data_IF_010050413359
#
_entry.id   IF_010050413359
#
_cell.length_a   1.000
_cell.length_b   1.000
_cell.length_c   1.000
_cell.angle_alpha   90.00
_cell.angle_beta   90.00
_cell.angle_gamma   90.00
#
_symmetry.space_group_name_H-M   'P 1'
#
loop_
_entity.id
_entity.type
_entity.pdbx_description
1 polymer ?
#
# COMPACT_ATOMS: atom_id res chain seq x y z
N UNK A 1 1.05 -0.09 53.09
CA UNK A 1 -0.17 -0.10 52.48
C UNK A 1 0.39 1.18 51.34
N UNK A 2 1.59 1.62 51.59
CA UNK A 2 2.07 2.03 50.43
C UNK A 2 2.26 1.23 49.01
N UNK A 3 3.20 0.37 49.84
CA UNK A 3 3.72 -0.78 49.19
C UNK A 3 2.89 -1.37 47.56
N UNK A 4 1.50 -1.42 48.60
CA UNK A 4 0.15 -1.59 47.19
C UNK A 4 0.45 -0.62 46.09
N UNK A 5 0.28 0.51 46.38
CA UNK A 5 0.28 1.19 45.10
C UNK A 5 1.30 1.73 43.91
N UNK A 6 2.83 1.01 44.83
CA UNK A 6 3.70 0.92 43.88
C UNK A 6 3.26 0.10 42.73
N UNK A 7 3.07 -1.03 43.55
CA UNK A 7 2.64 -2.20 42.41
C UNK A 7 2.10 -2.18 41.34
N UNK A 8 0.39 -1.58 42.05
CA UNK A 8 0.13 -1.06 40.52
C UNK A 8 0.71 -0.14 39.31
N UNK A 9 1.46 0.83 39.87
CA UNK A 9 2.01 1.60 38.85
C UNK A 9 3.00 0.76 38.30
N UNK A 10 3.64 -0.07 38.73
CA UNK A 10 4.88 -0.30 37.67
C UNK A 10 3.86 -1.48 36.49
N UNK A 11 2.46 -1.87 37.34
CA UNK A 11 2.07 -2.56 35.92
C UNK A 11 0.86 -2.21 34.88
N UNK A 12 0.86 -0.78 35.31
CA UNK A 12 0.53 0.44 34.13
C UNK A 12 1.47 0.55 33.41
N UNK A 13 2.64 1.40 33.91
CA UNK A 13 3.89 1.29 33.17
C UNK A 13 4.08 0.14 31.99
N UNK A 14 4.25 -1.43 32.80
CA UNK A 14 4.68 -1.99 31.91
C UNK A 14 3.47 -2.38 30.80
N UNK A 15 1.71 -2.09 30.74
CA UNK A 15 1.23 -1.90 30.05
C UNK A 15 1.50 -1.27 28.93
N UNK A 16 1.50 0.02 28.69
CA UNK A 16 2.37 0.90 27.95
C UNK A 16 2.97 0.83 27.27
N UNK A 17 4.32 0.32 27.89
CA UNK A 17 5.82 -0.27 27.25
C UNK A 17 5.25 -1.43 26.21
N UNK A 18 4.68 -2.62 26.23
CA UNK A 18 4.13 -3.27 25.51
C UNK A 18 3.36 -2.81 24.00
N UNK A 19 2.28 -1.43 24.41
CA UNK A 19 1.69 -1.29 23.67
C UNK A 19 2.07 -0.65 22.23
N UNK A 20 3.73 0.10 23.06
CA UNK A 20 4.76 0.90 22.30
C UNK A 20 5.33 -0.13 21.16
N UNK A 21 5.38 -1.27 21.91
CA UNK A 21 6.31 -2.23 20.90
C UNK A 21 5.45 -2.77 20.15
N UNK A 22 4.48 -2.82 19.88
CA UNK A 22 3.63 -3.50 18.93
C UNK A 22 3.57 -2.46 17.52
N UNK A 23 4.53 -1.77 16.96
CA UNK A 23 4.76 -1.19 15.55
C UNK A 23 3.37 -0.86 15.07
N UNK A 24 3.09 0.39 15.00
CA UNK A 24 1.78 0.86 14.33
C UNK A 24 2.18 1.18 12.86
N UNK A 25 1.16 1.41 12.06
CA UNK A 25 1.56 2.14 10.75
C UNK A 25 1.96 3.90 10.79
N UNK A 26 3.02 4.14 10.02
CA UNK A 26 3.48 5.53 10.17
C UNK A 26 3.03 5.90 8.31
N UNK A 27 3.32 7.31 7.95
CA UNK A 27 2.77 8.11 6.99
C UNK A 27 4.55 7.75 6.30
N UNK A 28 4.53 7.42 5.04
CA UNK A 28 5.85 7.99 4.51
C UNK A 28 5.58 8.30 3.03
N UNK A 29 6.88 8.76 2.65
CA UNK A 29 6.90 9.82 1.58
C UNK A 29 6.41 9.42 0.59
N UNK A 30 5.05 9.55 -0.60
CA UNK A 30 5.20 9.04 -1.90
C UNK A 30 6.23 8.48 -2.58
N UNK A 31 7.30 9.46 -2.38
CA UNK A 31 8.56 9.28 -3.61
C UNK A 31 9.40 8.52 -3.11
N UNK A 32 9.13 7.79 -1.90
CA UNK A 32 10.36 6.64 -1.14
C UNK A 32 10.46 5.57 -1.89
N UNK A 33 11.39 5.00 -2.66
CA UNK A 33 11.78 4.17 -3.21
C UNK A 33 10.59 2.81 -3.16
N UNK A 34 10.67 2.17 -1.39
CA UNK A 34 10.31 1.05 -1.31
C UNK A 34 8.50 1.41 -2.11
N UNK A 35 8.05 2.56 -1.70
CA UNK A 35 6.53 2.73 -1.64
C UNK A 35 6.50 2.70 -3.47
N UNK A 36 7.39 3.50 -4.03
CA UNK A 36 7.15 3.34 -6.01
C UNK A 36 7.40 2.02 -6.32
N UNK A 37 7.90 1.14 -5.77
CA UNK A 37 8.45 -0.54 -6.38
C UNK A 37 7.35 -1.06 -5.89
N UNK A 38 6.38 -1.14 -4.77
CA UNK A 38 4.97 -1.21 -4.04
C UNK A 38 4.14 -1.46 -4.86
N UNK A 39 3.92 0.14 -4.85
CA UNK A 39 3.16 0.43 -6.26
C UNK A 39 2.82 0.16 -7.44
N UNK A 40 4.01 -0.02 -7.96
CA UNK A 40 4.08 -0.38 -9.45
C UNK A 40 3.81 -2.04 -9.43
N UNK A 41 4.45 -2.48 -8.31
CA UNK A 41 3.88 -4.18 -8.22
C UNK A 41 2.29 -4.41 -7.95
N UNK A 42 1.58 -3.78 -6.69
CA UNK A 42 0.19 -3.67 -7.09
C UNK A 42 -0.72 -3.17 -8.12
N UNK A 43 -0.18 -2.00 -9.03
CA UNK A 43 -0.88 -2.05 -10.34
C UNK A 43 -1.04 -3.21 -11.18
N UNK A 44 0.15 -3.80 -11.13
CA UNK A 44 0.76 -5.12 -12.14
C UNK A 44 -0.18 -6.09 -12.01
N UNK A 45 -0.48 -6.36 -10.55
CA UNK A 45 -1.42 -7.12 -10.11
C UNK A 45 -2.65 -6.86 -10.24
N UNK A 46 -3.02 -5.57 -10.12
CA UNK A 46 -4.70 -5.53 -10.24
C UNK A 46 -5.07 -5.24 -11.93
N UNK A 47 -4.21 -4.65 -12.59
CA UNK A 47 -4.61 -4.84 -14.47
C UNK A 47 -4.49 -6.36 -14.53
N UNK A 48 -4.04 -7.47 -13.96
CA UNK A 48 -3.79 -8.84 -14.07
C UNK A 48 -5.25 -9.61 -13.84
N UNK A 49 -5.44 -8.55 -12.64
CA UNK A 49 -7.00 -9.24 -12.00
C UNK A 49 -8.19 -8.81 -12.31
N UNK A 50 -8.41 -8.03 -13.21
CA UNK A 50 -9.63 -7.55 -14.03
C UNK A 50 -9.67 -7.82 -15.23
N UNK A 51 -11.21 -8.06 -15.14
CA UNK A 51 -11.27 -8.76 -17.06
C UNK A 51 -11.29 -7.45 -17.59
N UNK A 52 -11.20 -6.00 -17.59
CA UNK A 52 -11.36 -4.80 -18.50
C UNK A 52 -10.12 -5.67 -19.75
N UNK A 53 -10.27 -5.47 -20.83
CA UNK A 53 -9.24 -4.98 -22.01
C UNK A 53 -8.24 -4.32 -21.84
N UNK A 54 -8.35 -3.07 -21.16
CA UNK A 54 -7.48 -1.98 -20.96
C UNK A 54 -7.04 -2.22 -19.57
N UNK A 55 -5.39 -1.46 -19.92
CA UNK A 55 -4.69 -0.87 -18.69
C UNK A 55 -5.68 0.09 -18.07
N UNK A 56 -5.16 -0.31 -16.60
CA UNK A 56 -5.84 0.84 -15.40
C UNK A 56 -4.55 1.63 -15.06
N UNK A 57 -4.33 2.68 -14.55
CA UNK A 57 -3.20 3.14 -14.04
C UNK A 57 -3.78 4.65 -12.56
N UNK A 58 -2.46 4.69 -11.55
CA UNK A 58 -2.33 5.38 -11.08
C UNK A 58 -3.24 7.03 -11.70
N UNK A 59 -4.32 7.28 -10.69
CA UNK A 59 -4.31 9.32 -11.20
C UNK A 59 -4.12 9.83 -10.03
N UNK A 60 -3.51 8.98 -8.82
CA UNK A 60 -3.24 10.19 -7.57
C UNK A 60 -3.14 9.23 -6.78
N UNK A 61 -2.06 9.35 -5.51
CA UNK A 61 -1.70 8.69 -4.60
C UNK A 61 -2.18 9.17 -3.61
N UNK A 62 -3.16 9.37 -2.60
CA UNK A 62 -3.67 9.56 -1.81
C UNK A 62 -2.78 9.50 -0.36
N UNK A 63 -2.56 8.18 0.11
CA UNK A 63 -1.93 8.21 0.94
C UNK A 63 -1.27 6.60 1.28
N UNK A 64 0.29 6.88 1.75
CA UNK A 64 0.81 5.94 1.69
C UNK A 64 1.41 5.81 3.20
N UNK A 65 1.24 4.45 4.11
CA UNK A 65 1.58 4.04 5.07
C UNK A 65 2.70 3.13 4.89
N UNK A 66 3.46 3.05 6.08
CA UNK A 66 4.41 1.61 6.10
C UNK A 66 4.13 1.30 7.48
N UNK A 67 4.29 -0.18 7.67
CA UNK A 67 4.36 -1.01 9.03
C UNK A 67 5.82 -1.79 8.69
N UNK A 68 6.92 -1.81 9.54
CA UNK A 68 7.84 -2.71 9.92
C UNK A 68 7.72 -3.84 10.58
N UNK A 69 7.49 -4.88 9.99
CA UNK A 69 7.49 -6.53 10.38
C UNK A 69 8.34 -6.92 9.77
N UNK A 70 8.27 -8.65 9.90
CA UNK A 70 9.39 -9.52 8.90
C UNK A 70 9.24 -8.72 7.71
N UNK A 71 9.84 -7.78 7.50
CA UNK A 71 10.34 -6.89 6.31
C UNK A 71 9.48 -5.76 6.08
N UNK A 72 8.50 -5.60 5.00
CA UNK A 72 8.02 -3.91 4.89
C UNK A 72 6.71 -3.79 4.57
N UNK A 73 5.68 -3.72 4.64
CA UNK A 73 4.21 -3.92 4.87
C UNK A 73 3.79 -2.30 4.54
N UNK A 74 3.33 -2.50 3.01
CA UNK A 74 3.17 -0.80 3.01
C UNK A 74 1.29 -0.97 2.64
N UNK A 75 0.69 0.20 2.88
CA UNK A 75 -0.71 0.29 2.85
C UNK A 75 -0.79 1.35 2.10
N UNK A 76 -1.45 1.12 0.40
CA UNK A 76 -1.58 2.39 -0.28
C UNK A 76 -3.10 2.72 -0.77
N UNK A 77 -3.32 3.96 -0.43
CA UNK A 77 -4.58 4.14 -0.98
C UNK A 77 -4.16 5.10 -1.71
N UNK A 78 -4.91 4.92 -3.30
CA UNK A 78 -4.74 5.60 -4.47
C UNK A 78 -6.26 5.79 -5.39
N UNK A 79 -6.09 6.77 -6.12
CA UNK A 79 -7.22 6.56 -7.11
C UNK A 79 -6.90 6.19 -8.05
N UNK A 80 -7.19 5.81 -8.95
CA UNK A 80 -7.25 4.86 -10.13
C UNK A 80 -8.00 4.86 -11.45
N UNK A 81 -7.65 4.69 -12.45
CA UNK A 81 -8.02 5.27 -13.64
C UNK A 81 -8.22 4.39 -15.07
N UNK A 82 -9.50 4.20 -15.61
CA UNK A 82 -9.06 3.14 -16.91
C UNK A 82 -8.18 4.34 -18.01
N UNK A 83 -7.63 3.65 -18.74
CA UNK A 83 -6.70 4.08 -19.82
C UNK A 83 -7.03 3.62 -20.95
N UNK A 84 -6.58 4.82 -22.57
CA UNK A 84 -7.47 4.21 -23.82
C UNK A 84 -6.58 3.10 -23.84
N UNK A 85 -5.04 2.38 -23.30
CA UNK A 85 -4.38 1.48 -23.45
C UNK A 85 -4.95 -0.06 -23.31
N UNK A 86 -4.90 -0.67 -24.61
CA UNK A 86 -5.33 -2.22 -24.42
C UNK A 86 -4.40 -3.29 -23.93
N UNK A 87 -4.02 -4.30 -22.92
CA UNK A 87 -3.18 -4.77 -22.23
C UNK A 87 -2.27 -5.34 -23.27
N UNK A 88 -2.38 -6.18 -24.64
CA UNK A 88 -1.94 -6.37 -25.23
C UNK A 88 -1.70 -5.69 -26.01
N UNK A 89 -1.05 -4.05 -26.09
CA UNK A 89 -0.23 -3.40 -26.51
C UNK A 89 1.27 -3.01 -25.60
N UNK A 90 2.28 -2.24 -26.32
CA UNK A 90 3.20 -2.42 -25.09
C UNK A 90 3.11 -0.92 -24.82
N UNK A 91 3.53 -1.26 -23.39
CA UNK A 91 2.99 -0.11 -22.20
C UNK A 91 3.93 1.54 -23.12
N UNK A 92 5.05 1.35 -23.64
CA UNK A 92 5.74 2.23 -24.95
C UNK A 92 5.27 2.98 -25.74
N UNK A 93 3.92 2.22 -26.27
CA UNK A 93 3.31 2.51 -27.23
C UNK A 93 1.79 3.33 -26.93
N UNK A 94 1.88 3.70 -25.94
CA UNK A 94 0.46 3.58 -25.31
C UNK A 94 0.45 5.50 -24.63
N UNK A 95 -0.36 6.11 -25.24
CA UNK A 95 -0.54 7.08 -24.41
C UNK A 95 -1.31 7.66 -23.18
N UNK A 96 -0.77 7.08 -22.14
CA UNK A 96 -1.08 7.10 -20.53
C UNK A 96 -1.71 8.83 -20.13
N UNK A 97 -1.53 9.60 -21.17
CA UNK A 97 -2.61 10.80 -20.99
C UNK A 97 -3.58 10.72 -21.47
N UNK A 98 -4.02 9.98 -22.46
CA UNK A 98 -5.29 10.17 -23.15
C UNK A 98 -5.81 8.79 -22.66
N UNK A 99 -7.21 9.54 -21.77
CA UNK A 99 -8.21 8.95 -21.48
C UNK A 99 -9.53 9.38 -21.85
N UNK A 100 -10.34 7.82 -21.78
CA UNK A 100 -11.82 7.94 -22.16
C UNK A 100 -12.63 8.79 -21.46
N UNK A 101 -13.15 9.70 -22.40
CA UNK A 101 -14.05 10.36 -22.20
C UNK A 101 -15.45 10.43 -20.89
N UNK A 102 -15.26 9.40 -20.96
CA UNK A 102 -16.36 8.53 -19.87
C UNK A 102 -15.47 8.03 -18.18
N UNK A 103 -14.23 8.30 -18.32
CA UNK A 103 -13.24 7.48 -17.31
C UNK A 103 -13.73 8.29 -15.83
N UNK A 104 -13.77 7.75 -15.24
CA UNK A 104 -13.99 7.96 -13.76
C UNK A 104 -12.78 7.59 -12.89
N UNK A 105 -12.19 8.36 -12.31
CA UNK A 105 -11.68 7.72 -11.20
C UNK A 105 -12.42 6.69 -10.05
N UNK A 106 -11.58 5.54 -9.78
CA UNK A 106 -12.29 5.07 -8.54
C UNK A 106 -10.90 4.86 -7.26
N UNK A 107 -11.15 4.68 -6.08
CA UNK A 107 -10.45 3.99 -5.19
C UNK A 107 -9.97 3.20 -4.78
N UNK A 108 -8.72 2.61 -4.64
CA UNK A 108 -8.27 1.12 -4.00
C UNK A 108 -7.21 1.54 -3.11
N UNK A 109 -7.52 0.71 -1.94
CA UNK A 109 -6.30 0.55 -0.93
C UNK A 109 -6.13 -0.82 -0.88
N UNK A 110 -4.28 -0.76 -1.30
CA UNK A 110 -3.61 -2.34 -1.71
C UNK A 110 -2.98 -2.39 -0.55
N UNK A 111 -2.46 -3.20 0.08
CA UNK A 111 -1.19 -3.47 0.68
C UNK A 111 -0.72 -5.24 0.63
N UNK A 112 0.73 -4.07 0.58
CA UNK A 112 1.65 -4.83 -0.50
C UNK A 112 2.50 -5.51 0.70
N UNK A 113 3.19 -6.39 1.03
CA UNK A 113 4.14 -7.70 1.68
C UNK A 113 5.54 -7.49 1.25
N UNK A 114 6.87 -6.65 1.32
CA UNK A 114 8.02 -6.72 0.71
C UNK A 114 8.94 -7.26 1.74
N UNK A 115 9.53 -8.29 1.17
CA UNK A 115 10.94 -9.04 2.08
C UNK A 115 11.93 -8.92 1.01
N UNK A 116 12.63 -8.18 0.58
CA UNK A 116 13.77 -7.80 -0.34
C UNK A 116 14.85 -8.53 -0.20
N UNK A 117 15.18 -9.39 1.09
CA UNK A 117 16.32 -10.50 1.14
C UNK A 117 15.82 -11.52 0.86
N UNK A 118 14.62 -11.63 0.62
CA UNK A 118 14.28 -13.25 0.17
C UNK A 118 13.45 -12.94 -1.42
N UNK A 119 13.85 -12.11 -2.40
CA UNK A 119 12.99 -11.37 -3.58
C UNK A 119 11.57 -11.95 -3.01
N UNK A 120 10.92 -11.64 -2.37
CA UNK A 120 9.64 -12.20 -2.23
C UNK A 120 8.94 -10.40 -1.95
N UNK A 121 7.63 -10.38 -3.26
CA UNK A 121 6.98 -9.26 -2.53
C UNK A 121 5.17 -9.91 -2.79
N UNK A 122 4.50 -9.59 -2.42
CA UNK A 122 3.31 -10.19 -2.20
C UNK A 122 2.30 -8.93 -2.18
N UNK A 123 0.99 -9.05 -2.71
CA UNK A 123 -0.03 -8.25 -2.54
C UNK A 123 -0.90 -9.06 -1.66
N UNK A 124 -1.03 -8.50 -0.57
CA UNK A 124 -2.16 -9.28 0.22
C UNK A 124 -3.14 -9.27 0.43
N UNK A 125 -3.69 -7.52 0.25
CA UNK A 125 -4.98 -7.39 -0.06
C UNK A 125 -5.26 -6.33 -0.62
N UNK A 126 -6.45 -6.31 -1.13
CA UNK A 126 -6.79 -5.48 -2.39
C UNK A 126 -8.03 -5.04 -2.24
N UNK A 127 -8.77 -4.00 -2.02
CA UNK A 127 -9.98 -2.92 -1.79
C UNK A 127 -10.17 -2.20 -2.81
N UNK A 128 -11.32 -2.37 -3.95
CA UNK A 128 -11.62 -1.05 -5.10
C UNK A 128 -13.00 -0.65 -4.52
#
# INVERSE_FOLDING_TARGET
MAWKMVLCFLSALFAVEASMLVGGFRDIDVKDEGVQNALNFAVVQHNRGTNDMYLHQVAEVVKAQVQVVAGMKYILTVKMEKTACRKNVAIEQCDTQSRPSNAQPYQCTFTVWSRPWMNDIRLQEEKC
#
